data_IF_012547581789
#
_entry.id   IF_012547581789
#
_cell.length_a   1.000
_cell.length_b   1.000
_cell.length_c   1.000
_cell.angle_alpha   90.00
_cell.angle_beta   90.00
_cell.angle_gamma   90.00
#
_symmetry.space_group_name_H-M   'P 1'
#
loop_
_entity.id
_entity.type
_entity.pdbx_description
1 polymer ?
#
# COMPACT_ATOMS: atom_id res chain seq x y z
N UNK A 1 -15.56 5.22 -8.16
CA UNK A 1 -15.80 6.02 -6.47
C UNK A 1 -14.67 5.90 -5.85
N UNK A 2 -14.73 6.50 -4.64
CA UNK A 2 -13.65 5.90 -3.87
C UNK A 2 -14.26 5.64 -2.66
N UNK A 3 -13.82 4.31 -1.80
CA UNK A 3 -13.49 4.48 -0.28
C UNK A 3 -13.12 4.87 0.21
N UNK A 4 -14.39 4.98 1.96
CA UNK A 4 -13.68 5.58 2.90
C UNK A 4 -12.46 4.22 3.78
N UNK A 5 -11.51 5.37 4.21
CA UNK A 5 -10.92 4.28 5.41
C UNK A 5 -11.72 4.27 6.76
N UNK A 6 -11.86 2.73 7.14
CA UNK A 6 -12.69 2.35 8.17
C UNK A 6 -11.39 2.11 9.00
N UNK A 7 -11.68 1.87 10.66
CA UNK A 7 -10.82 1.14 11.59
C UNK A 7 -11.16 -0.42 11.73
N UNK A 8 -12.67 -1.11 11.24
CA UNK A 8 -12.98 -2.02 11.37
C UNK A 8 -14.47 -2.14 10.25
N UNK A 9 -14.33 -4.01 9.92
CA UNK A 9 -15.01 -4.17 8.43
C UNK A 9 -16.63 -3.71 9.10
N UNK A 10 -17.58 -3.27 8.51
CA UNK A 10 -19.31 -3.51 8.74
C UNK A 10 -19.35 -4.88 8.63
N UNK A 11 -19.97 -5.19 9.73
CA UNK A 11 -21.19 -6.39 9.62
C UNK A 11 -22.52 -6.22 8.97
N UNK A 12 -22.94 -7.58 9.01
CA UNK A 12 -24.17 -8.16 8.54
C UNK A 12 -24.26 -8.04 6.45
N UNK A 13 -25.25 -8.84 6.53
CA UNK A 13 -26.15 -9.40 5.59
C UNK A 13 -25.89 -8.11 4.43
N UNK A 14 -25.81 -7.03 4.37
CA UNK A 14 -25.79 -5.83 3.07
C UNK A 14 -24.69 -5.39 2.30
N UNK A 15 -23.39 -6.47 2.81
CA UNK A 15 -21.57 -6.13 2.68
C UNK A 15 -21.29 -7.75 1.70
N UNK A 16 -20.67 -7.34 0.75
CA UNK A 16 -19.61 -7.78 0.01
C UNK A 16 -18.29 -7.36 0.25
N UNK A 17 -17.33 -8.29 0.46
CA UNK A 17 -15.73 -8.22 1.17
C UNK A 17 -15.25 -8.40 -0.13
N UNK A 18 -14.28 -7.64 -0.45
CA UNK A 18 -13.08 -8.36 -1.82
C UNK A 18 -11.65 -7.78 -1.02
N UNK A 19 -10.23 -8.68 -1.37
CA UNK A 19 -9.01 -8.06 -1.24
C UNK A 19 -8.75 -6.51 -1.42
N UNK A 20 -8.29 -5.85 -0.67
CA UNK A 20 -7.70 -4.78 -1.31
C UNK A 20 -6.35 -4.68 -1.98
N UNK A 21 -6.35 -4.75 -3.45
CA UNK A 21 -5.50 -4.66 -4.23
C UNK A 21 -4.22 -3.55 -4.01
N UNK A 22 -2.61 -3.81 -3.92
CA UNK A 22 -1.85 -2.94 -3.65
C UNK A 22 -1.21 -2.54 -5.50
N UNK A 23 -1.81 -1.66 -5.84
CA UNK A 23 -1.71 -1.39 -7.55
C UNK A 23 -1.32 0.16 -7.76
N UNK A 24 -2.33 0.17 -9.25
CA UNK A 24 -2.39 1.77 -9.53
C UNK A 24 -4.10 1.22 -10.42
N UNK A 25 -5.21 2.10 -9.47
CA UNK A 25 -6.60 2.14 -10.13
C UNK A 25 -6.47 2.25 -11.59
N UNK A 26 -7.48 1.68 -12.26
CA UNK A 26 -7.75 2.22 -13.65
C UNK A 26 -8.79 2.17 -14.34
N UNK A 27 -9.39 2.46 -14.67
CA UNK A 27 -10.66 2.32 -16.08
C UNK A 27 -9.82 1.63 -17.35
N UNK A 28 -10.47 0.61 -17.82
CA UNK A 28 -10.53 0.00 -18.98
C UNK A 28 -11.77 0.23 -19.72
N UNK A 29 -11.93 0.54 -20.71
CA UNK A 29 -13.08 0.93 -21.81
C UNK A 29 -12.51 0.06 -23.25
N UNK A 30 -13.60 -0.64 -23.00
CA UNK A 30 -13.19 -1.90 -24.71
C UNK A 30 -13.75 -1.21 -25.99
N UNK A 31 -12.82 -1.75 -26.93
CA UNK A 31 -13.41 -0.75 -28.17
C UNK A 31 -12.00 -1.19 -28.67
N UNK A 32 -12.36 -0.89 -30.26
CA UNK A 32 -11.03 -0.41 -31.40
C UNK A 32 -10.72 0.96 -31.70
N UNK A 33 -9.40 1.27 -30.92
CA UNK A 33 -8.85 0.92 -29.87
C UNK A 33 -8.82 0.55 -28.24
N UNK A 34 -8.77 -0.23 -27.63
CA UNK A 34 -9.21 -0.38 -25.83
C UNK A 34 -8.37 0.79 -25.88
N UNK A 35 -8.81 1.11 -24.37
CA UNK A 35 -8.23 2.42 -23.50
C UNK A 35 -8.07 2.41 -22.43
N UNK A 36 -6.72 2.35 -21.94
CA UNK A 36 -6.85 2.19 -20.25
C UNK A 36 -6.47 3.51 -19.34
N UNK A 37 -7.66 4.18 -18.74
CA UNK A 37 -7.44 5.50 -18.19
C UNK A 37 -6.74 5.17 -16.48
N UNK A 38 -5.91 6.13 -16.05
CA UNK A 38 -5.39 6.10 -14.66
C UNK A 38 -6.59 6.90 -13.86
N UNK A 39 -6.15 7.19 -12.75
CA UNK A 39 -7.02 7.28 -11.61
C UNK A 39 -7.49 9.31 -11.82
N UNK A 40 -6.37 9.58 -12.54
CA UNK A 40 -6.63 11.10 -13.06
C UNK A 40 -7.16 11.28 -14.13
N UNK A 41 -7.31 10.26 -15.17
CA UNK A 41 -8.22 10.28 -16.37
C UNK A 41 -6.76 10.63 -17.77
N UNK A 42 -5.78 10.24 -17.10
CA UNK A 42 -4.47 10.20 -17.98
C UNK A 42 -4.62 8.61 -18.96
N UNK A 43 -4.65 8.77 -19.91
CA UNK A 43 -4.24 7.36 -20.89
C UNK A 43 -2.83 6.72 -20.52
N UNK A 44 -3.11 5.72 -20.41
CA UNK A 44 -1.64 4.72 -19.75
C UNK A 44 -1.62 3.59 -20.10
N UNK A 45 -2.40 3.45 -21.81
CA UNK A 45 -2.52 2.09 -22.43
C UNK A 45 -1.51 1.63 -22.77
N UNK A 46 -0.56 2.28 -23.58
CA UNK A 46 0.83 1.76 -24.19
C UNK A 46 1.59 1.32 -23.25
N UNK A 47 1.81 1.79 -22.27
CA UNK A 47 2.76 1.55 -21.14
C UNK A 47 2.24 -0.08 -20.41
N UNK A 48 1.02 -0.45 -21.06
CA UNK A 48 0.47 -1.96 -20.31
C UNK A 48 -0.05 -2.76 -21.49
N UNK A 49 1.43 -3.09 -22.34
CA UNK A 49 0.41 -3.76 -23.82
C UNK A 49 0.31 -5.27 -23.81
N UNK A 50 0.88 -5.48 -22.54
CA UNK A 50 0.08 -7.40 -22.23
C UNK A 50 -1.19 -7.32 -21.96
N UNK A 51 -1.98 -6.33 -21.29
CA UNK A 51 -3.32 -5.83 -21.07
C UNK A 51 -4.31 -5.76 -22.43
N UNK A 52 -3.58 -5.51 -23.73
CA UNK A 52 -4.22 -5.05 -24.68
C UNK A 52 -5.61 -6.08 -25.30
N UNK A 53 -4.92 -7.57 -25.00
CA UNK A 53 -5.74 -8.31 -24.95
C UNK A 53 -7.10 -8.43 -24.59
N UNK A 54 -7.28 -8.02 -22.97
CA UNK A 54 -8.50 -7.77 -22.68
C UNK A 54 -9.60 -6.92 -23.11
N UNK A 55 -9.31 -5.60 -23.79
CA UNK A 55 -10.15 -4.59 -24.73
C UNK A 55 -10.91 -5.44 -25.63
N UNK A 56 -10.36 -6.91 -26.54
CA UNK A 56 -10.99 -7.39 -27.20
C UNK A 56 -11.52 -8.84 -26.54
N UNK A 57 -11.35 -9.14 -25.43
CA UNK A 57 -12.21 -10.32 -24.82
C UNK A 57 -13.80 -9.77 -24.09
N UNK A 58 -13.79 -8.19 -24.42
CA UNK A 58 -14.63 -8.01 -23.71
C UNK A 58 -15.95 -7.45 -24.57
N UNK A 59 -17.25 -7.40 -24.51
CA UNK A 59 -18.22 -6.54 -25.50
C UNK A 59 -17.84 -5.13 -25.69
N UNK A 60 -18.16 -5.21 -26.61
CA UNK A 60 -17.95 -3.33 -27.37
C UNK A 60 -18.49 -2.55 -26.38
N UNK A 61 -17.82 -1.35 -26.07
CA UNK A 61 -18.72 -0.09 -25.13
C UNK A 61 -18.63 -0.50 -23.51
N UNK A 62 -17.51 -1.74 -23.28
CA UNK A 62 -17.71 -2.13 -21.91
C UNK A 62 -16.90 -1.25 -21.41
N UNK A 63 -17.46 -0.54 -20.20
CA UNK A 63 -16.17 -0.09 -18.97
C UNK A 63 -15.97 -0.91 -17.75
N UNK A 64 -15.20 -1.53 -17.28
CA UNK A 64 -14.57 -1.86 -15.73
C UNK A 64 -14.12 -0.66 -15.46
N UNK A 65 -13.87 -0.91 -14.21
CA UNK A 65 -13.17 -0.58 -12.79
C UNK A 65 -12.68 -1.34 -12.46
N UNK A 66 -10.82 -1.47 -12.05
CA UNK A 66 -9.91 -2.41 -11.59
C UNK A 66 -9.04 -1.84 -11.17
N UNK A 67 -7.84 -2.72 -10.62
CA UNK A 67 -6.80 -2.41 -10.00
C UNK A 67 -5.69 -3.16 -11.09
N UNK A 68 -4.21 -1.69 -11.24
CA UNK A 68 -3.37 -2.95 -12.22
C UNK A 68 -2.42 -3.19 -11.02
N UNK A 69 -1.82 -4.07 -11.20
CA UNK A 69 -0.79 -4.68 -10.32
C UNK A 69 0.01 -5.50 -10.57
N UNK A 70 1.33 -5.85 -10.27
CA UNK A 70 2.28 -6.74 -10.14
C UNK A 70 2.44 -7.90 -9.45
N UNK A 71 2.14 -8.74 -10.11
CA UNK A 71 2.47 -10.01 -8.73
C UNK A 71 4.18 -10.73 -8.41
N UNK A 72 4.89 -10.81 -7.33
CA UNK A 72 6.03 -11.48 -7.18
C UNK A 72 5.63 -12.92 -7.73
N UNK A 73 6.56 -14.18 -7.46
CA UNK A 73 6.96 -14.93 -7.81
C UNK A 73 5.73 -16.30 -7.11
N UNK A 74 5.23 -15.44 -5.55
CA UNK A 74 4.39 -16.51 -5.31
C UNK A 74 2.74 -16.25 -5.71
N UNK A 75 3.20 -15.22 -6.59
CA UNK A 75 1.39 -15.06 -6.52
C UNK A 75 1.06 -13.33 -6.50
N UNK A 76 1.79 -12.79 -5.43
CA UNK A 76 0.98 -12.24 -4.60
C UNK A 76 1.68 -10.65 -5.04
N UNK A 77 0.67 -9.54 -4.51
CA UNK A 77 0.88 -7.97 -5.19
C UNK A 77 1.88 -7.43 -4.65
N UNK A 78 2.52 -6.70 -5.44
CA UNK A 78 4.20 -6.22 -5.57
C UNK A 78 4.08 -4.48 -5.70
N UNK A 79 3.41 -3.89 -5.12
CA UNK A 79 3.75 -2.63 -5.62
C UNK A 79 5.09 -1.70 -6.18
N UNK A 80 6.20 -2.82 -5.65
CA UNK A 80 7.45 -2.11 -5.94
C UNK A 80 8.30 -2.90 -7.21
N UNK A 81 7.30 -4.00 -6.94
CA UNK A 81 7.40 -4.13 -9.25
C UNK A 81 6.97 -3.83 -10.07
N UNK A 82 5.33 -3.14 -9.47
CA UNK A 82 4.57 -2.24 -10.36
C UNK A 82 4.90 -1.03 -10.63
N UNK A 83 6.18 -0.20 -9.97
CA UNK A 83 6.74 1.15 -9.62
C UNK A 83 8.21 0.90 -10.89
N UNK A 84 8.69 -0.26 -11.38
CA UNK A 84 9.60 -0.11 -12.33
C UNK A 84 8.74 -0.17 -13.55
N UNK A 85 7.39 -0.31 -13.44
CA UNK A 85 6.72 -0.17 -14.91
C UNK A 85 6.09 1.20 -14.99
N UNK A 86 6.38 2.27 -13.49
CA UNK A 86 5.34 3.33 -13.82
C UNK A 86 6.80 4.44 -14.58
N UNK A 87 6.20 5.35 -14.53
CA UNK A 87 7.15 6.88 -15.14
C UNK A 87 7.96 6.32 -16.52
N UNK A 88 7.79 4.96 -16.98
CA UNK A 88 8.52 4.71 -18.13
C UNK A 88 7.78 4.98 -19.91
N UNK A 89 8.42 5.55 -20.75
CA UNK A 89 8.22 6.48 -21.88
C UNK A 89 8.72 5.64 -23.04
N UNK A 90 9.55 5.16 -22.68
CA UNK A 90 10.58 4.25 -23.98
C UNK A 90 9.83 3.00 -24.93
N UNK A 91 9.40 3.19 -25.74
CA UNK A 91 8.41 2.00 -25.57
C UNK A 91 9.52 0.58 -25.78
N UNK A 92 10.81 0.78 -26.06
CA UNK A 92 11.79 -0.75 -26.46
C UNK A 92 11.66 -0.98 -24.48
N UNK A 93 12.11 0.17 -23.56
CA UNK A 93 11.98 -0.55 -22.24
C UNK A 93 10.35 -0.73 -21.61
N UNK A 94 9.16 -0.12 -22.33
CA UNK A 94 8.14 -0.65 -21.90
C UNK A 94 8.37 -2.52 -22.54
N UNK A 95 8.26 -2.66 -23.80
CA UNK A 95 8.20 -3.82 -24.16
C UNK A 95 9.31 -5.04 -23.70
N UNK A 96 9.95 -4.64 -22.98
CA UNK A 96 11.11 -5.65 -22.29
C UNK A 96 10.45 -6.14 -20.70
N UNK A 97 10.46 -4.52 -19.93
CA UNK A 97 9.87 -4.66 -18.95
C UNK A 97 8.25 -5.64 -18.74
N UNK A 98 7.31 -5.10 -19.98
CA UNK A 98 6.04 -6.22 -20.15
C UNK A 98 6.25 -7.39 -19.67
N UNK A 99 7.53 -7.81 -20.20
CA UNK A 99 8.44 -9.52 -20.34
C UNK A 99 8.86 -9.85 -19.16
N UNK A 100 9.33 -9.17 -18.44
CA UNK A 100 9.98 -9.07 -17.03
C UNK A 100 9.03 -8.85 -15.80
N UNK A 101 8.26 -8.18 -16.17
CA UNK A 101 7.03 -7.81 -15.06
C UNK A 101 5.99 -7.46 -15.37
N UNK A 102 5.69 -8.33 -16.05
CA UNK A 102 3.62 -8.22 -16.31
C UNK A 102 2.93 -7.99 -15.39
N UNK A 103 2.16 -6.83 -15.96
CA UNK A 103 1.10 -6.27 -14.91
C UNK A 103 -0.16 -7.10 -15.17
N UNK A 104 -1.07 -7.39 -14.53
CA UNK A 104 -2.31 -8.25 -14.10
C UNK A 104 -3.26 -6.77 -13.88
N UNK A 105 -4.38 -7.27 -14.42
CA UNK A 105 -5.57 -5.98 -14.94
C UNK A 105 -6.92 -6.78 -13.51
N UNK A 106 -7.01 -6.72 -12.38
CA UNK A 106 -7.79 -7.14 -11.51
C UNK A 106 -9.19 -6.50 -11.25
N UNK A 107 -9.74 -7.20 -12.43
CA UNK A 107 -11.37 -6.28 -12.39
C UNK A 107 -12.57 -6.55 -11.12
N UNK A 108 -12.65 -5.44 -10.53
CA UNK A 108 -13.61 -5.48 -9.60
C UNK A 108 -15.19 -4.61 -9.42
N UNK A 109 -15.30 -4.00 -10.24
CA UNK A 109 -16.88 -3.27 -10.76
C UNK A 109 -16.60 -3.24 -12.30
N UNK A 110 -18.23 -3.39 -12.72
CA UNK A 110 -18.47 -2.99 -14.45
C UNK A 110 -19.40 -1.93 -14.24
N UNK A 111 -19.18 -0.78 -15.16
CA UNK A 111 -19.82 0.56 -15.32
C UNK A 111 -20.53 0.82 -16.45
N UNK A 112 -20.07 0.30 -17.26
CA UNK A 112 -20.74 -0.15 -18.41
C UNK A 112 -20.53 -1.12 -19.78
N UNK A 113 -21.82 -1.75 -20.47
CA UNK A 113 -21.58 -2.68 -21.46
C UNK A 113 -22.49 -2.62 -22.38
N UNK A 114 -22.45 -2.92 -23.51
CA UNK A 114 -22.79 -2.38 -24.99
C UNK A 114 -22.96 -0.82 -25.15
N UNK A 115 -22.46 -0.25 -24.68
CA UNK A 115 -22.70 1.37 -24.52
C UNK A 115 -23.63 1.97 -23.34
N UNK A 116 -24.43 0.69 -22.60
CA UNK A 116 -25.38 1.13 -21.67
C UNK A 116 -24.55 1.02 -20.41
N UNK A 117 -24.83 2.49 -19.71
CA UNK A 117 -24.52 2.73 -18.21
C UNK A 117 -25.21 2.04 -17.46
N UNK A 118 -24.18 1.57 -16.14
CA UNK A 118 -24.42 0.48 -15.09
C UNK A 118 -24.23 1.15 -13.71
N UNK A 119 -24.11 2.36 -13.56
CA UNK A 119 -23.71 3.09 -12.51
C UNK A 119 -24.95 3.60 -11.60
N UNK A 120 -25.95 3.08 -11.84
CA UNK A 120 -27.22 3.72 -11.27
C UNK A 120 -28.16 2.05 -10.59
N UNK A 121 -27.10 1.01 -11.15
CA UNK A 121 -27.72 -0.10 -10.96
C UNK A 121 -26.82 -0.01 -9.47
N UNK A 122 -27.42 -1.34 -8.20
CA UNK A 122 -26.76 -1.79 -7.24
C UNK A 122 -25.51 -2.26 -7.66
N UNK A 123 -24.62 -2.60 -6.75
CA UNK A 123 -23.31 -3.15 -6.64
C UNK A 123 -23.56 -4.58 -6.66
N UNK A 124 -24.33 -5.53 -6.05
CA UNK A 124 -24.56 -6.73 -6.93
C UNK A 124 -24.66 -7.60 -8.02
N UNK A 125 -25.86 -5.97 -8.68
CA UNK A 125 -26.20 -6.49 -9.98
C UNK A 125 -24.90 -6.43 -10.93
N UNK A 126 -24.41 -4.83 -10.78
CA UNK A 126 -22.70 -4.64 -11.89
C UNK A 126 -22.11 -5.80 -11.64
N UNK A 127 -21.66 -6.25 -10.16
CA UNK A 127 -21.04 -7.46 -10.24
C UNK A 127 -21.56 -8.95 -10.49
N UNK A 128 -22.25 -9.29 -10.71
CA UNK A 128 -23.21 -10.50 -11.06
C UNK A 128 -22.79 -9.88 -12.57
N UNK A 129 -22.94 -9.38 -13.49
CA UNK A 129 -22.89 -8.91 -14.95
C UNK A 129 -21.30 -8.71 -15.20
N UNK A 130 -20.72 -8.57 -14.33
CA UNK A 130 -18.76 -8.40 -14.46
C UNK A 130 -18.43 -9.91 -14.15
N UNK A 131 -19.12 -10.48 -13.54
CA UNK A 131 -18.98 -11.87 -13.37
C UNK A 131 -19.15 -13.08 -14.62
N UNK A 132 -20.79 -13.15 -15.24
CA UNK A 132 -21.14 -12.92 -16.34
C UNK A 132 -20.17 -13.00 -17.55
N UNK A 133 -19.20 -11.43 -17.79
CA UNK A 133 -18.20 -11.33 -18.80
C UNK A 133 -17.53 -12.46 -19.21
N UNK A 134 -17.16 -12.87 -17.81
CA UNK A 134 -15.61 -14.10 -18.38
C UNK A 134 -14.79 -13.62 -17.73
N UNK A 135 -14.11 -12.34 -17.44
CA UNK A 135 -13.06 -11.79 -17.54
C UNK A 135 -11.80 -12.38 -16.82
N UNK A 136 -11.45 -13.43 -17.80
CA UNK A 136 -10.68 -14.55 -16.91
C UNK A 136 -9.41 -14.76 -18.26
N UNK A 137 -8.44 -14.22 -17.78
CA UNK A 137 -7.02 -14.56 -19.02
C UNK A 137 -5.35 -14.64 -18.22
N UNK A 138 -4.50 -14.19 -19.27
CA UNK A 138 -3.21 -14.74 -18.89
C UNK A 138 -2.82 -13.21 -17.79
N UNK A 139 -3.05 -12.31 -18.33
CA UNK A 139 -2.88 -10.87 -17.56
C UNK A 139 -4.25 -9.95 -16.87
N UNK A 140 -5.41 -10.60 -16.89
CA UNK A 140 -6.62 -10.47 -16.30
C UNK A 140 -7.45 -11.14 -15.34
N UNK A 141 -8.47 -10.65 -14.75
CA UNK A 141 -9.02 -11.45 -13.98
C UNK A 141 -10.30 -10.84 -12.77
N UNK A 142 -11.37 -11.45 -12.76
CA UNK A 142 -12.44 -10.87 -11.76
C UNK A 142 -12.31 -11.83 -10.69
N UNK A 143 -11.37 -11.74 -9.56
CA UNK A 143 -11.40 -12.46 -7.98
C UNK A 143 -12.54 -12.58 -7.69
N UNK A 144 -13.36 -13.83 -7.04
CA UNK A 144 -14.65 -13.56 -6.31
C UNK A 144 -14.62 -12.81 -5.09
N UNK A 145 -15.75 -12.22 -5.02
CA UNK A 145 -16.36 -11.45 -3.87
C UNK A 145 -16.79 -12.10 -2.86
N UNK A 146 -16.50 -12.03 -1.38
CA UNK A 146 -16.81 -13.08 -0.27
C UNK A 146 -18.39 -12.16 0.32
N UNK A 147 -18.59 -12.97 0.80
CA UNK A 147 -20.51 -12.68 1.43
C UNK A 147 -20.68 -13.28 2.93
N UNK A 148 -21.33 -12.79 3.40
CA UNK A 148 -20.88 -12.75 5.22
C UNK A 148 -19.95 -12.53 5.61
N UNK A 149 -18.87 -13.13 6.51
CA UNK A 149 -18.30 -12.84 7.51
C UNK A 149 -16.72 -12.34 6.82
N UNK A 150 -16.55 -10.35 6.45
CA UNK A 150 -15.54 -10.04 6.26
C UNK A 150 -14.39 -10.22 7.25
N UNK A 151 -14.54 -10.96 8.30
CA UNK A 151 -13.20 -10.77 9.63
C UNK A 151 -12.86 -12.31 8.85
N UNK A 152 -12.63 -13.35 8.28
CA UNK A 152 -12.55 -14.55 8.29
C UNK A 152 -11.35 -13.79 6.88
N UNK A 153 -11.72 -13.11 5.78
CA UNK A 153 -11.82 -12.41 4.52
C UNK A 153 -9.67 -11.72 4.92
N UNK A 154 -10.58 -10.98 6.52
CA UNK A 154 -9.50 -9.73 6.84
C UNK A 154 -8.35 -10.87 7.88
N UNK A 155 -8.81 -11.72 8.12
CA UNK A 155 -7.60 -12.49 8.66
C UNK A 155 -6.88 -13.62 7.72
N UNK A 156 -7.48 -14.15 6.59
CA UNK A 156 -7.17 -14.88 5.14
C UNK A 156 -6.00 -13.56 4.78
N UNK A 157 -6.36 -12.28 4.57
CA UNK A 157 -5.50 -11.29 3.59
C UNK A 157 -4.48 -10.92 4.85
N UNK A 158 -4.59 -11.05 5.70
CA UNK A 158 -3.54 -10.57 7.15
C UNK A 158 -2.35 -12.17 7.22
N UNK A 159 -2.55 -12.95 6.52
CA UNK A 159 -1.51 -14.59 6.72
C UNK A 159 -0.70 -14.18 5.71
N UNK A 160 -1.47 -13.83 4.56
CA UNK A 160 -1.37 -13.38 3.31
C UNK A 160 -0.18 -12.48 2.89
N UNK A 161 -0.18 -11.40 4.19
CA UNK A 161 0.62 -10.33 3.41
C UNK A 161 -0.13 -9.60 2.47
N UNK A 162 -1.44 -9.25 2.23
CA UNK A 162 -2.47 -8.65 1.48
C UNK A 162 -2.48 -7.17 2.23
N UNK A 163 -2.90 -6.38 1.29
CA UNK A 163 -2.93 -4.68 1.73
C UNK A 163 -3.90 -4.61 2.51
N UNK A 164 -5.35 -5.21 2.48
CA UNK A 164 -6.39 -5.33 3.37
C UNK A 164 -7.76 -5.24 2.25
N UNK A 165 -8.63 -5.29 3.07
CA UNK A 165 -10.11 -5.75 2.50
C UNK A 165 -10.89 -3.89 2.12
N UNK A 166 -11.59 -4.53 1.38
CA UNK A 166 -12.96 -3.57 0.45
C UNK A 166 -13.79 -4.16 0.81
N UNK A 167 -15.21 -3.56 2.13
CA UNK A 167 -16.25 -3.97 1.71
C UNK A 167 -17.22 -3.43 1.20
N UNK A 168 -18.04 -3.37 0.66
CA UNK A 168 -18.89 -2.87 -0.78
C UNK A 168 -20.19 -3.32 -0.69
N UNK A 169 -21.42 -2.27 -0.32
CA UNK A 169 -22.48 -2.25 0.11
C UNK A 169 -23.22 -2.34 -0.89
N UNK A 170 -24.06 -3.80 -0.76
CA UNK A 170 -24.58 -4.36 -1.86
C UNK A 170 -25.35 -3.75 -3.00
N UNK A 171 -26.57 -3.16 -2.24
CA UNK A 171 -27.71 -2.26 -2.41
C UNK A 171 -26.84 -0.75 -3.28
N UNK A 172 -25.67 -0.80 -3.00
CA UNK A 172 -24.93 0.43 -3.51
C UNK A 172 -25.17 1.08 -5.33
N UNK A 173 -25.54 2.11 -5.33
CA UNK A 173 -24.77 2.77 -6.90
C UNK A 173 -23.64 3.25 -6.97
N UNK A 174 -22.80 3.25 -8.23
CA UNK A 174 -21.60 3.52 -8.00
C UNK A 174 -21.70 5.41 -8.35
N UNK A 175 -20.73 5.76 -6.98
CA UNK A 175 -20.49 6.85 -7.34
C UNK A 175 -19.43 7.95 -7.69
N UNK A 176 -19.20 7.99 -9.46
CA UNK A 176 -18.08 8.54 -9.77
C UNK A 176 -17.52 9.74 -9.13
N UNK A 177 -15.89 9.42 -8.98
CA UNK A 177 -14.91 10.77 -8.18
C UNK A 177 -15.69 10.63 -6.75
N UNK A 178 -16.85 10.32 -6.35
CA UNK A 178 -16.81 11.06 -4.79
C UNK A 178 -16.46 9.68 -4.03
N UNK A 179 -16.27 10.45 -2.57
CA UNK A 179 -16.26 9.12 -1.73
C UNK A 179 -17.09 9.01 -0.68
N UNK A 180 -17.69 7.37 -1.07
CA UNK A 180 -18.55 7.05 -0.64
C UNK A 180 -18.50 6.22 0.87
N UNK A 181 -19.72 6.17 1.93
CA UNK A 181 -19.56 5.34 3.14
C UNK A 181 -20.44 3.78 2.20
N UNK A 182 -20.66 3.82 1.35
CA UNK A 182 -21.07 2.34 0.45
C UNK A 182 -19.89 1.93 0.42
N UNK A 183 -18.49 2.05 -0.02
CA UNK A 183 -17.41 1.58 0.24
C UNK A 183 -16.05 1.82 1.32
N UNK A 184 -15.86 0.89 2.02
CA UNK A 184 -14.77 0.74 3.32
C UNK A 184 -13.89 -0.21 3.09
N UNK A 185 -12.60 0.57 3.04
CA UNK A 185 -11.26 -0.25 3.03
C UNK A 185 -10.99 -0.23 4.32
N UNK A 186 -10.29 -1.40 5.11
CA UNK A 186 -9.26 -2.02 6.38
C UNK A 186 -8.35 -2.35 5.38
N UNK A 187 -7.40 -1.26 6.21
CA UNK A 187 -6.24 -1.52 5.71
C UNK A 187 -4.89 -2.71 6.88
N UNK A 188 -4.59 -3.69 6.48
CA UNK A 188 -3.78 -4.56 7.45
C UNK A 188 -2.43 -3.29 7.43
N UNK A 189 -1.92 -3.13 8.56
CA UNK A 189 -0.58 -2.44 8.48
C UNK A 189 -0.10 -3.49 9.79
N UNK A 190 1.37 -3.91 9.42
CA UNK A 190 2.48 -4.18 10.02
C UNK A 190 2.71 -3.46 11.51
N UNK A 191 2.85 -3.68 13.08
CA UNK A 191 3.34 -2.95 13.50
C UNK A 191 4.30 -3.63 14.61
N UNK A 192 5.19 -3.21 14.52
CA UNK A 192 6.51 -3.59 15.26
C UNK A 192 7.37 -2.27 15.84
N UNK A 193 8.05 -2.98 16.62
CA UNK A 193 9.56 -2.45 17.50
C UNK A 193 10.67 -1.54 16.76
N UNK A 194 10.99 -0.25 17.21
CA UNK A 194 11.86 0.46 16.37
C UNK A 194 12.59 1.16 17.42
N UNK A 195 14.17 1.32 17.37
CA UNK A 195 15.45 1.97 18.13
C UNK A 195 15.02 3.11 17.63
N UNK A 196 15.02 4.26 18.14
CA UNK A 196 14.98 6.14 17.89
C UNK A 196 16.94 6.22 17.99
N UNK A 197 17.40 5.88 16.37
CA UNK A 197 18.80 5.87 16.85
C UNK A 197 19.54 7.66 16.22
N UNK A 198 18.35 8.27 15.73
CA UNK A 198 18.16 10.05 15.37
C UNK A 198 17.22 10.76 15.30
N UNK A 199 17.06 11.77 14.58
CA UNK A 199 16.06 12.67 13.96
C UNK A 199 16.49 13.87 13.01
N UNK A 200 15.56 14.26 12.19
CA UNK A 200 15.86 15.04 11.28
C UNK A 200 15.35 16.14 11.76
N UNK A 201 15.50 17.53 11.15
CA UNK A 201 14.85 18.79 11.67
C UNK A 201 13.60 18.86 10.84
N UNK A 202 12.86 18.90 11.08
CA UNK A 202 11.16 19.78 10.37
C UNK A 202 11.57 21.01 9.76
N UNK A 203 11.04 21.30 8.56
CA UNK A 203 11.14 22.16 7.66
C UNK A 203 9.51 23.15 7.74
N UNK A 204 9.61 24.25 7.21
CA UNK A 204 8.53 24.99 7.53
C UNK A 204 7.89 25.43 8.72
N UNK A 205 6.85 25.18 9.38
CA UNK A 205 6.09 25.28 10.29
C UNK A 205 6.90 24.63 11.69
N UNK A 206 7.64 23.82 11.05
CA UNK A 206 8.39 22.55 12.34
C UNK A 206 9.88 23.01 12.33
N UNK A 207 10.19 24.43 11.38
CA UNK A 207 11.97 24.70 11.28
C UNK A 207 12.57 24.75 12.72
N UNK A 208 13.54 23.95 12.17
CA UNK A 208 14.31 24.15 14.06
C UNK A 208 13.91 23.40 14.98
N UNK A 209 12.75 22.24 15.05
CA UNK A 209 12.21 21.28 15.59
C UNK A 209 12.15 19.69 15.14
N UNK A 210 11.88 18.58 15.62
CA UNK A 210 11.87 17.46 15.36
C UNK A 210 11.16 17.23 14.19
N UNK A 211 11.15 16.86 12.97
CA UNK A 211 10.42 17.05 11.81
C UNK A 211 10.16 14.77 11.65
N UNK A 212 11.25 14.17 11.44
CA UNK A 212 11.27 13.19 11.43
C UNK A 212 11.98 12.01 12.13
N UNK A 213 12.16 11.23 13.19
CA UNK A 213 12.85 10.12 13.71
C UNK A 213 13.82 8.98 12.65
N UNK A 214 14.41 8.76 13.06
CA UNK A 214 15.68 7.81 12.28
C UNK A 214 15.38 6.77 13.10
N UNK A 215 14.96 5.49 12.59
CA UNK A 215 14.39 4.07 13.08
C UNK A 215 16.14 3.53 12.78
N UNK A 216 15.84 2.11 13.79
CA UNK A 216 16.49 1.53 13.32
C UNK A 216 16.07 -0.14 13.91
N UNK A 217 16.85 -1.12 13.67
CA UNK A 217 16.68 -2.68 14.49
C UNK A 217 18.22 -2.92 14.55
N UNK A 218 18.30 -3.88 15.49
CA UNK A 218 19.07 -4.96 15.96
C UNK A 218 19.19 -5.94 14.83
N UNK A 219 20.28 -6.15 14.32
CA UNK A 219 20.68 -7.43 12.78
C UNK A 219 20.60 -8.93 13.48
N UNK A 220 20.72 -8.72 14.99
CA UNK A 220 20.75 -10.10 15.50
C UNK A 220 20.19 -10.27 16.95
N UNK A 221 19.69 -11.18 17.43
CA UNK A 221 19.26 -10.96 19.14
C UNK A 221 20.15 -10.59 19.90
N UNK A 222 19.70 -10.21 20.98
CA UNK A 222 21.02 -10.31 22.23
C UNK A 222 21.85 -12.05 22.86
N UNK A 223 22.92 -11.42 22.95
CA UNK A 223 23.63 -12.66 23.27
C UNK A 223 24.22 -13.75 22.02
N UNK A 224 24.11 -13.20 21.29
CA UNK A 224 24.62 -14.04 19.49
C UNK A 224 26.16 -13.65 20.20
N UNK A 225 26.98 -14.64 19.01
CA UNK A 225 28.28 -15.00 19.28
C UNK A 225 29.23 -13.36 18.71
N UNK A 226 28.83 -12.72 17.66
CA UNK A 226 28.87 -11.60 17.27
C UNK A 226 28.44 -10.43 18.14
N UNK A 227 29.18 -9.15 18.54
CA UNK A 227 28.43 -7.60 18.64
C UNK A 227 26.74 -7.30 17.57
N UNK A 228 26.27 -7.37 18.21
CA UNK A 228 24.99 -6.59 17.80
C UNK A 228 24.81 -5.05 16.81
N UNK A 229 24.79 -5.58 15.86
CA UNK A 229 24.98 -4.03 14.86
C UNK A 229 23.83 -3.44 14.42
N UNK A 230 23.40 -1.48 14.75
CA UNK A 230 22.33 -1.40 14.52
C UNK A 230 22.27 -0.73 12.80
N UNK A 231 20.67 -1.65 12.60
CA UNK A 231 20.58 -1.71 10.68
C UNK A 231 19.90 -0.54 10.69
N UNK A 232 19.97 0.77 9.96
CA UNK A 232 18.90 1.84 9.80
C UNK A 232 17.43 1.14 8.94
N UNK A 233 16.56 1.39 9.45
CA UNK A 233 15.13 0.92 9.08
C UNK A 233 14.51 2.38 7.91
N UNK A 234 15.23 3.17 8.25
CA UNK A 234 14.17 4.33 7.50
C UNK A 234 13.82 5.51 8.52
N UNK A 235 12.84 6.72 8.08
CA UNK A 235 12.64 7.53 9.10
C UNK A 235 10.98 7.70 8.74
N UNK A 236 10.21 8.20 9.96
CA UNK A 236 9.09 7.92 10.29
C UNK A 236 8.89 9.69 10.76
N UNK A 237 7.84 10.06 9.96
CA UNK A 237 7.36 11.82 10.16
C UNK A 237 5.52 11.99 10.58
N UNK A 238 5.22 10.95 9.89
CA UNK A 238 3.75 10.83 10.36
C UNK A 238 3.09 9.87 11.99
N UNK A 239 2.44 10.79 11.96
CA UNK A 239 1.94 10.31 13.90
C UNK A 239 2.40 11.04 14.97
N UNK A 240 3.14 11.88 14.25
CA UNK A 240 4.30 13.17 15.15
C UNK A 240 2.92 14.38 15.78
N UNK A 241 2.55 14.07 16.86
CA UNK A 241 1.48 15.32 16.72
C UNK A 241 2.60 16.62 17.81
N UNK A 242 2.34 17.90 17.67
CA UNK A 242 2.95 18.74 18.11
C UNK A 242 3.48 18.05 19.90
N UNK A 243 2.73 17.54 20.53
CA UNK A 243 3.07 17.28 22.18
C UNK A 243 3.98 16.24 22.07
N UNK A 244 3.78 15.25 21.53
CA UNK A 244 4.86 14.13 20.65
C UNK A 244 6.06 14.98 20.77
N UNK A 245 6.40 15.85 19.43
CA UNK A 245 7.21 16.61 19.36
C UNK A 245 7.90 17.36 20.43
N UNK A 246 7.46 17.83 21.50
CA UNK A 246 8.03 18.68 22.18
C UNK A 246 8.71 16.88 23.57
N UNK A 247 8.01 16.25 24.10
CA UNK A 247 8.27 15.01 24.83
C UNK A 247 9.33 14.31 24.12
N UNK A 248 9.99 14.23 22.76
CA UNK A 248 10.63 13.45 21.69
C UNK A 248 11.69 14.06 22.08
N UNK A 249 11.55 15.58 21.78
CA UNK A 249 12.40 16.34 22.00
C UNK A 249 13.44 16.78 23.49
N UNK A 250 12.76 17.01 24.24
CA UNK A 250 13.35 16.69 25.71
C UNK A 250 13.53 15.45 26.31
N UNK A 251 13.30 14.13 25.40
CA UNK A 251 13.37 13.04 25.85
C UNK A 251 15.30 12.46 25.24
N UNK A 252 14.93 12.79 24.21
CA UNK A 252 16.26 12.65 23.08
C UNK A 252 17.83 13.78 22.68
N UNK A 253 17.45 14.63 23.47
CA UNK A 253 18.39 15.51 23.95
C UNK A 253 19.26 15.48 24.79
N UNK A 254 19.44 14.51 26.23
CA UNK A 254 20.68 14.17 27.30
C UNK A 254 20.69 12.54 26.04
N UNK A 255 20.54 12.48 24.99
CA UNK A 255 20.82 10.62 24.03
C UNK A 255 21.92 11.33 23.25
N UNK A 256 22.10 12.60 22.57
CA UNK A 256 23.11 13.17 21.78
C UNK A 256 23.79 12.49 21.51
N UNK A 257 24.56 12.78 20.28
CA UNK A 257 25.88 12.12 19.78
C UNK A 257 26.20 12.45 18.58
N UNK A 258 27.32 12.75 18.24
CA UNK A 258 28.11 13.41 17.31
C UNK A 258 28.52 12.19 15.61
N UNK A 259 28.52 10.99 15.86
CA UNK A 259 28.59 10.34 14.70
C UNK A 259 27.35 8.97 15.21
N UNK A 260 26.64 8.47 13.35
CA UNK A 260 25.37 8.06 13.25
C UNK A 260 25.68 6.49 14.69
N UNK A 261 24.33 5.88 14.96
CA UNK A 261 24.63 4.67 15.80
C UNK A 261 24.47 3.43 14.46
N UNK A 262 23.91 4.08 13.38
CA UNK A 262 24.02 3.11 12.25
C UNK A 262 24.92 2.89 11.60
N UNK A 263 25.23 1.45 11.87
CA UNK A 263 26.17 0.53 11.62
C UNK A 263 26.24 -0.02 10.01
N UNK A 264 24.60 -0.15 9.50
CA UNK A 264 24.46 -1.08 8.48
C UNK A 264 23.06 -0.51 7.95
N UNK A 265 22.73 -0.30 6.67
CA UNK A 265 21.38 0.44 6.17
C UNK A 265 22.34 1.24 5.00
N UNK A 266 21.46 1.47 4.31
CA UNK A 266 20.78 2.84 3.48
C UNK A 266 20.41 3.95 4.43
N UNK A 267 21.57 5.37 4.96
CA UNK A 267 21.81 5.88 5.81
C UNK A 267 20.15 6.96 5.29
N UNK A 268 20.37 7.94 6.29
CA UNK A 268 18.91 9.13 5.93
C UNK A 268 19.34 9.67 4.57
N UNK A 269 18.48 10.05 3.73
CA UNK A 269 18.57 10.61 2.66
C UNK A 269 18.06 12.31 2.20
N UNK A 270 18.29 12.98 3.43
CA UNK A 270 18.76 14.25 3.67
C UNK A 270 19.96 14.88 4.32
N UNK A 271 20.52 15.89 4.27
CA UNK A 271 21.68 16.01 4.73
C UNK A 271 21.04 16.56 6.58
N UNK A 272 22.62 16.41 7.35
CA UNK A 272 22.34 16.93 8.55
C UNK A 272 21.53 16.11 9.60
N UNK A 273 21.37 14.95 9.81
CA UNK A 273 20.71 14.47 10.91
C UNK A 273 21.06 14.32 12.00
N UNK A 274 20.74 14.55 13.00
CA UNK A 274 20.72 14.38 14.39
C UNK A 274 20.72 13.24 15.20
N UNK A 275 21.96 12.76 15.59
CA UNK A 275 22.26 11.33 16.28
C UNK A 275 22.16 11.19 17.36
N UNK A 276 21.66 10.15 18.14
CA UNK A 276 21.23 9.66 19.65
C UNK A 276 21.73 8.31 19.91
N UNK A 277 22.11 7.77 20.68
CA UNK A 277 22.30 6.75 21.45
C UNK A 277 20.87 5.82 21.52
N UNK A 278 21.10 4.79 20.84
CA UNK A 278 19.64 4.64 20.96
C UNK A 278 19.12 3.27 21.89
N UNK A 279 18.64 4.61 23.30
CA UNK A 279 17.63 3.60 24.44
C UNK A 279 16.39 4.10 24.02
N UNK A 280 15.77 4.86 23.25
CA UNK A 280 14.42 4.77 23.15
C UNK A 280 13.94 3.73 22.14
N UNK A 281 12.50 3.09 22.34
CA UNK A 281 11.75 1.97 21.77
C UNK A 281 10.44 3.22 21.18
N UNK A 282 10.63 3.00 20.30
CA UNK A 282 8.95 2.86 19.49
C UNK A 282 8.32 1.91 18.84
N UNK A 283 6.67 2.25 18.90
CA UNK A 283 6.09 1.01 18.19
C UNK A 283 5.07 2.17 16.94
N UNK A 284 6.22 1.63 15.74
CA UNK A 284 5.54 2.24 14.31
C UNK A 284 4.51 1.02 13.90
N UNK A 285 3.66 2.04 13.00
CA UNK A 285 2.78 1.09 12.00
C UNK A 285 3.37 1.05 10.45
N UNK A 286 3.10 0.03 9.63
CA UNK A 286 3.86 0.68 8.26
C UNK A 286 3.34 -0.84 7.28
N UNK A 287 3.28 -0.28 6.03
CA UNK A 287 2.87 -1.27 4.91
C UNK A 287 3.47 -2.10 4.45
N UNK A 288 4.91 -1.93 4.79
CA UNK A 288 5.61 -3.36 4.18
C UNK A 288 7.19 -2.81 4.34
N UNK A 289 8.18 -3.95 4.53
CA UNK A 289 9.64 -3.73 4.42
C UNK A 289 9.92 -3.39 2.90
N UNK A 290 10.59 -2.75 2.73
CA UNK A 290 10.78 -2.24 1.07
C UNK A 290 12.27 -3.48 1.15
N UNK A 291 12.76 -3.51 -0.66
CA UNK A 291 13.79 -4.08 -0.77
C UNK A 291 15.11 -3.38 -0.03
N UNK A 292 15.47 -2.70 -0.05
CA UNK A 292 16.41 -1.83 0.65
C UNK A 292 15.85 -1.78 2.45
N UNK A 293 14.91 -2.60 2.90
CA UNK A 293 15.39 -2.66 4.27
C UNK A 293 14.86 -1.39 5.15
N UNK A 294 13.87 -0.65 4.66
CA UNK A 294 13.50 0.10 4.77
C UNK A 294 11.69 0.10 4.83
N UNK A 295 11.01 1.00 5.74
CA UNK A 295 9.80 1.19 6.33
C UNK A 295 8.66 1.60 5.09
N UNK A 296 7.84 1.70 4.33
CA UNK A 296 7.14 1.60 4.00
C UNK A 296 5.95 2.61 4.56
N UNK A 297 5.23 3.78 4.27
CA UNK A 297 4.32 4.36 5.07
C UNK A 297 4.69 4.68 6.29
N UNK A 298 5.25 4.77 7.12
CA UNK A 298 5.65 4.39 8.26
C UNK A 298 4.87 5.63 9.09
N UNK A 299 4.35 5.39 10.08
CA UNK A 299 3.42 5.89 10.96
C UNK A 299 3.68 5.87 12.87
N UNK A 300 4.15 6.65 13.19
CA UNK A 300 4.65 6.55 14.79
C UNK A 300 3.09 6.17 15.70
N UNK A 301 3.19 5.44 16.93
CA UNK A 301 2.56 5.12 17.78
C UNK A 301 2.23 4.98 18.54
N UNK A 302 3.39 5.81 19.55
CA UNK A 302 3.77 6.17 20.65
C UNK A 302 5.56 5.28 21.07
N UNK A 303 5.96 5.49 22.08
CA UNK A 303 7.20 5.25 22.84
C UNK A 303 6.46 3.83 23.46
N UNK A 304 7.39 2.82 23.73
CA UNK A 304 7.83 1.95 24.43
C UNK A 304 8.68 1.80 25.50
N UNK A 305 8.35 2.14 26.70
CA UNK A 305 8.89 1.84 28.02
C UNK A 305 9.29 0.52 28.25
N UNK A 306 7.71 -0.10 28.10
CA UNK A 306 7.97 -1.72 28.29
C UNK A 306 8.75 -2.52 27.50
N UNK A 307 9.70 -2.00 26.37
CA UNK A 307 10.29 -3.08 25.49
C UNK A 307 11.76 -2.27 26.22
N UNK A 308 12.71 -3.56 25.95
CA UNK A 308 13.93 -3.42 26.44
C UNK A 308 14.91 -3.30 24.74
N UNK A 309 15.54 -2.10 24.79
CA UNK A 309 16.44 -1.95 23.72
C UNK A 309 16.91 -2.69 22.81
N UNK A 310 17.76 -3.16 23.73
CA UNK A 310 18.40 -4.38 23.23
C UNK A 310 18.19 -6.17 22.73
N UNK A 311 16.95 -5.95 22.42
CA UNK A 311 15.76 -6.96 22.00
C UNK A 311 15.26 -7.01 20.64
N UNK A 312 15.41 -5.08 20.48
CA UNK A 312 14.68 -5.07 19.18
C UNK A 312 15.11 -4.93 17.78
N UNK A 313 14.57 -6.87 17.04
CA UNK A 313 15.13 -6.98 16.05
C UNK A 313 14.03 -6.90 14.86
N UNK A 314 14.28 -7.16 13.60
CA UNK A 314 13.07 -7.24 13.01
C UNK A 314 12.40 -8.38 13.08
N UNK A 315 11.16 -8.24 12.60
CA UNK A 315 10.51 -9.31 12.90
C UNK A 315 10.08 -9.74 11.37
#
# INVERSE_FOLDING_TARGET
MLARDGKTLPSGEGWAFEVKWDGIRALLESGPPARILSRSGAEITDRYPELAGLGQALPQGATLDGEIVALDEQGKPSFQLLQQRMGVSSAPTIQRRSLQTPATFIAFDLLATEGESLIALPYERRRELLIGLGVEGPNWQTPRNHLGDGGALLEAAARQGLEGVVAKRLGSAYAPGRRSADWVKVRLRLRQEFLIGGWMRGQGGRSGRLGSLLLGVWDRPPGAEDRQRLVYAGGVGSGLSERTIDQLGERLAPLRRESSPFESGIGPKRPDPLFCDPELVCAVEFSEWTREDTLRQPAFKGLREDVDPGTVIRE
#
